data_IF_094504834816
#
_entry.id   IF_094504834816
#
_cell.length_a   1.000
_cell.length_b   1.000
_cell.length_c   1.000
_cell.angle_alpha   90.00
_cell.angle_beta   90.00
_cell.angle_gamma   90.00
#
_symmetry.space_group_name_H-M   'P 1'
#
loop_
_entity.id
_entity.type
_entity.pdbx_description
1 polymer ?
#
# COMPACT_ATOMS: atom_id res chain seq x y z
N UNK A 1 -13.09 -9.66 -19.40
CA UNK A 1 -13.11 -9.06 -17.55
C UNK A 1 -13.23 -9.89 -16.53
N UNK A 2 -13.73 -10.83 -16.61
CA UNK A 2 -13.54 -12.26 -15.44
C UNK A 2 -11.72 -12.07 -15.60
N UNK A 3 -11.19 -12.33 -16.89
CA UNK A 3 -9.51 -12.63 -16.52
C UNK A 3 -8.32 -11.97 -15.52
N UNK A 4 -8.99 -10.23 -15.76
CA UNK A 4 -8.37 -9.24 -15.09
C UNK A 4 -9.10 -9.24 -13.21
N UNK A 5 -10.49 -9.76 -13.37
CA UNK A 5 -11.09 -9.69 -11.77
C UNK A 5 -10.07 -10.89 -11.30
N UNK A 6 -10.01 -12.21 -11.66
CA UNK A 6 -9.32 -13.16 -11.31
C UNK A 6 -7.73 -12.99 -11.58
N UNK A 7 -7.18 -12.04 -12.07
CA UNK A 7 -5.91 -11.30 -11.78
C UNK A 7 -5.80 -11.10 -10.62
N UNK A 8 -6.63 -9.87 -10.35
CA UNK A 8 -6.42 -9.48 -9.29
C UNK A 8 -6.97 -10.23 -8.00
N UNK A 9 -7.58 -10.82 -7.63
CA UNK A 9 -8.23 -11.12 -6.53
C UNK A 9 -7.79 -12.67 -6.51
N UNK A 10 -7.81 -13.65 -7.31
CA UNK A 10 -7.18 -14.76 -7.43
C UNK A 10 -6.01 -14.84 -6.28
N UNK A 11 -6.33 -15.74 -5.32
CA UNK A 11 -5.36 -16.48 -4.32
C UNK A 11 -5.19 -18.11 -4.78
N UNK A 12 -5.73 -18.96 -5.96
CA UNK A 12 -5.72 -19.78 -6.13
C UNK A 12 -3.82 -19.96 -6.94
N UNK A 13 -3.74 -21.01 -6.51
CA UNK A 13 -1.85 -21.17 -6.78
C UNK A 13 -0.77 -20.88 -5.88
N UNK A 14 -0.95 -19.61 -5.65
CA UNK A 14 -0.45 -18.88 -4.68
C UNK A 14 -0.08 -19.16 -3.22
N UNK A 15 1.39 -19.54 -2.54
CA UNK A 15 1.53 -19.34 -0.82
C UNK A 15 1.09 -18.14 -0.04
N UNK A 16 0.72 -17.84 1.02
CA UNK A 16 0.06 -16.83 1.83
C UNK A 16 1.39 -16.14 2.83
N UNK A 17 1.96 -15.46 2.92
CA UNK A 17 3.06 -15.00 3.08
C UNK A 17 3.42 -15.19 4.54
N UNK A 18 1.74 -15.65 5.24
CA UNK A 18 2.49 -16.32 6.31
C UNK A 18 3.59 -17.58 6.56
N UNK A 19 3.09 -18.57 5.63
CA UNK A 19 3.79 -19.53 5.21
C UNK A 19 5.47 -19.20 5.08
N UNK A 20 6.08 -18.57 4.77
CA UNK A 20 7.21 -17.88 4.46
C UNK A 20 7.63 -17.66 5.86
N UNK A 21 6.87 -16.79 6.35
CA UNK A 21 7.25 -16.58 8.46
C UNK A 21 7.19 -18.57 9.17
N UNK A 22 6.96 -19.14 8.72
CA UNK A 22 6.92 -20.80 9.14
C UNK A 22 6.01 -20.51 10.51
N UNK A 23 4.56 -19.48 10.26
CA UNK A 23 3.82 -19.02 11.40
C UNK A 23 4.15 -18.60 12.47
N UNK A 24 5.61 -18.25 12.62
CA UNK A 24 6.33 -17.96 13.82
C UNK A 24 5.36 -16.33 14.32
N UNK A 25 4.89 -16.53 15.86
CA UNK A 25 3.83 -15.91 16.30
C UNK A 25 4.53 -14.52 15.92
N UNK A 26 5.77 -14.13 16.24
CA UNK A 26 6.29 -13.32 16.79
C UNK A 26 7.01 -12.56 15.89
N UNK A 27 7.29 -12.96 14.21
CA UNK A 27 7.99 -12.20 13.87
C UNK A 27 6.84 -12.15 12.66
N UNK A 28 5.56 -12.92 12.93
CA UNK A 28 3.94 -12.08 11.90
C UNK A 28 3.49 -11.19 12.58
N UNK A 29 3.31 -11.63 13.87
CA UNK A 29 2.34 -10.14 14.23
C UNK A 29 3.30 -8.82 14.60
N UNK A 30 4.97 -8.87 14.72
CA UNK A 30 5.61 -7.56 14.35
C UNK A 30 5.16 -6.95 12.87
N UNK A 31 5.74 -7.96 12.22
CA UNK A 31 5.33 -7.52 10.80
C UNK A 31 4.07 -6.81 9.96
N UNK A 32 3.26 -7.64 10.70
CA UNK A 32 1.94 -7.25 10.39
C UNK A 32 1.07 -5.73 10.81
N UNK A 33 1.87 -5.52 12.29
CA UNK A 33 1.90 -4.67 12.99
C UNK A 33 2.30 -3.39 12.52
N UNK A 34 3.71 -3.77 12.08
CA UNK A 34 4.97 -2.93 11.73
C UNK A 34 3.53 -2.26 10.38
N UNK A 35 3.62 -3.05 9.60
CA UNK A 35 2.83 -2.88 8.08
C UNK A 35 1.78 -1.98 8.30
N UNK A 36 0.74 -2.11 9.18
CA UNK A 36 -0.40 -1.48 9.72
C UNK A 36 0.27 -0.22 10.08
N UNK A 37 0.78 -0.02 11.30
CA UNK A 37 1.26 1.34 11.34
C UNK A 37 2.17 2.38 10.62
N UNK A 38 2.60 1.53 9.38
CA UNK A 38 3.24 2.06 8.41
C UNK A 38 2.59 2.73 7.04
N UNK A 39 1.04 1.70 7.11
CA UNK A 39 0.10 1.83 6.06
C UNK A 39 -0.64 3.99 6.70
N UNK A 40 -0.75 3.43 8.00
CA UNK A 40 -1.42 4.73 9.03
C UNK A 40 -0.67 5.71 8.89
N UNK A 41 0.39 5.82 9.12
CA UNK A 41 1.62 6.65 8.95
C UNK A 41 1.66 7.57 7.36
N UNK A 42 1.60 6.56 6.62
CA UNK A 42 1.45 6.51 4.92
C UNK A 42 0.05 7.56 4.54
N UNK A 43 -0.64 7.21 5.22
CA UNK A 43 -1.94 7.67 4.96
C UNK A 43 -2.34 9.28 5.20
N UNK A 44 -1.71 9.31 6.61
CA UNK A 44 -2.05 10.77 7.64
C UNK A 44 -0.97 11.93 6.33
N UNK A 45 0.19 11.51 6.44
CA UNK A 45 0.68 12.48 5.41
C UNK A 45 0.83 12.95 4.42
N UNK A 46 -0.09 12.29 3.28
CA UNK A 46 -0.95 13.27 2.50
C UNK A 46 -2.27 13.88 2.68
N UNK A 47 -2.56 13.43 4.24
CA UNK A 47 -3.51 14.13 4.41
C UNK A 47 -3.17 15.78 4.73
N UNK A 48 -2.31 15.46 6.23
CA UNK A 48 -1.80 17.00 6.62
C UNK A 48 -1.04 18.00 5.37
N UNK A 49 -0.66 16.58 4.37
CA UNK A 49 0.25 18.04 3.50
C UNK A 49 -1.26 18.36 2.24
N UNK A 50 -1.71 17.69 1.82
CA UNK A 50 -3.13 18.30 1.29
C UNK A 50 -3.51 19.83 2.19
N UNK A 51 -4.37 19.49 3.49
CA UNK A 51 -4.42 21.00 4.48
C UNK A 51 -3.80 21.47 4.18
N UNK A 52 -2.08 21.84 3.87
CA UNK A 52 -1.62 22.16 4.53
C UNK A 52 -1.64 23.11 2.53
N UNK A 53 -1.23 22.42 1.79
CA UNK A 53 -1.08 23.20 0.81
C UNK A 53 -2.72 23.47 -0.04
N UNK A 54 -3.74 23.66 0.33
CA UNK A 54 -4.98 23.72 0.62
C UNK A 54 -4.86 25.57 1.29
N UNK A 55 -4.58 25.13 2.07
CA UNK A 55 -4.67 26.71 2.82
C UNK A 55 -3.40 27.40 2.57
N UNK A 56 -2.47 27.49 1.80
CA UNK A 56 -1.18 27.84 1.17
C UNK A 56 -1.20 28.10 -0.62
N UNK A 57 -2.24 29.27 -0.88
CA UNK A 57 -2.39 29.26 -2.16
C UNK A 57 -0.98 29.69 -2.93
N UNK A 58 -0.23 30.43 -2.44
CA UNK A 58 0.82 31.38 -2.57
C UNK A 58 2.42 30.45 -2.68
N UNK A 59 1.68 29.02 -2.93
CA UNK A 59 2.51 28.12 -3.60
C UNK A 59 2.60 27.78 -5.50
N UNK A 60 3.63 28.04 -5.65
CA UNK A 60 3.62 27.95 -7.44
C UNK A 60 3.60 26.68 -7.94
N UNK A 61 4.41 25.92 -7.23
CA UNK A 61 4.13 24.22 -7.53
C UNK A 61 3.94 23.18 -6.86
N UNK A 62 2.18 23.37 -6.83
CA UNK A 62 1.08 22.71 -6.30
C UNK A 62 1.33 21.01 -7.02
N UNK A 63 1.72 20.95 -8.09
CA UNK A 63 1.61 19.75 -8.33
C UNK A 63 2.46 18.47 -7.98
N UNK A 64 3.39 19.36 -7.66
CA UNK A 64 4.70 18.41 -6.78
C UNK A 64 4.13 17.73 -5.44
N UNK A 65 3.73 18.45 -4.82
CA UNK A 65 3.06 18.31 -3.79
C UNK A 65 1.85 17.12 -3.85
N UNK A 66 1.14 16.93 -4.86
CA UNK A 66 0.34 16.25 -5.35
C UNK A 66 0.80 15.03 -5.91
N UNK A 67 2.01 15.23 -6.24
CA UNK A 67 2.88 13.61 -6.63
C UNK A 67 3.44 13.10 -5.71
N UNK A 68 3.93 13.82 -4.81
CA UNK A 68 4.34 13.35 -4.16
C UNK A 68 3.65 12.74 -2.77
N UNK A 69 2.33 13.47 -2.36
CA UNK A 69 1.21 13.08 -1.78
C UNK A 69 0.84 11.66 -2.31
N UNK A 70 0.44 11.41 -3.55
CA UNK A 70 -0.35 10.50 -4.68
C UNK A 70 1.18 9.24 -4.32
N UNK A 71 2.23 9.46 -4.53
CA UNK A 71 3.33 8.13 -4.36
C UNK A 71 3.32 8.02 -2.99
N UNK A 72 3.42 8.71 -1.61
CA UNK A 72 3.14 8.14 -0.36
C UNK A 72 2.17 7.19 -0.33
N UNK A 73 0.89 7.72 -0.68
CA UNK A 73 -0.45 7.37 -0.64
C UNK A 73 -0.45 6.04 -1.17
N UNK A 74 0.28 5.82 -2.44
CA UNK A 74 0.35 4.57 -3.50
C UNK A 74 1.37 3.43 -2.36
N UNK A 75 2.69 4.23 -1.46
CA UNK A 75 3.17 3.10 -1.38
C UNK A 75 2.58 2.73 0.45
N UNK A 76 1.64 3.66 0.87
CA UNK A 76 0.98 3.11 1.94
C UNK A 76 0.31 1.68 1.37
N UNK A 77 -0.41 1.87 0.60
CA UNK A 77 -1.30 0.75 -0.14
C UNK A 77 -0.40 -0.43 -0.20
N UNK A 78 0.49 -0.54 -0.83
CA UNK A 78 1.70 -1.74 -0.41
C UNK A 78 1.98 -2.10 0.42
N UNK A 79 1.93 -1.29 2.06
CA UNK A 79 1.55 -2.06 3.22
C UNK A 79 0.68 -2.81 3.94
N UNK A 80 -0.41 -2.22 3.16
CA UNK A 80 -1.95 -2.36 3.64
C UNK A 80 -1.84 -4.18 2.86
N UNK A 81 -1.21 -3.67 1.24
CA UNK A 81 -1.58 -5.72 0.74
C UNK A 81 -0.37 -6.26 1.13
N UNK A 82 0.84 -6.14 1.48
CA UNK A 82 1.78 -6.60 2.51
C UNK A 82 0.88 -7.54 3.71
N UNK A 83 0.23 -6.90 4.65
CA UNK A 83 -0.44 -7.16 5.56
C UNK A 83 -1.68 -8.05 5.57
N UNK A 84 -2.23 -8.01 4.33
CA UNK A 84 -3.16 -8.65 4.20
C UNK A 84 -2.78 -10.17 3.32
N UNK A 85 -1.57 -10.12 2.65
CA UNK A 85 -1.17 -11.22 2.06
C UNK A 85 -0.47 -12.23 3.18
N UNK A 86 -0.08 -11.86 4.41
CA UNK A 86 0.23 -12.71 5.52
C UNK A 86 -0.79 -14.07 5.25
N UNK A 87 -2.50 -13.39 5.14
CA UNK A 87 -3.57 -14.58 5.03
C UNK A 87 -4.11 -14.62 4.04
N UNK A 88 -4.07 -14.27 2.74
CA UNK A 88 -5.07 -14.09 1.65
C UNK A 88 -3.74 -13.28 0.54
N UNK A 89 -3.16 -14.57 -0.33
CA UNK A 89 -2.30 -14.29 -1.36
C UNK A 89 -2.61 -13.14 -2.34
N UNK A 90 -2.88 -11.92 -2.30
CA UNK A 90 -3.50 -11.20 -3.46
C UNK A 90 -2.36 -10.50 -3.90
N UNK A 91 -1.23 -11.17 -4.41
CA UNK A 91 -0.11 -10.96 -5.52
C UNK A 91 -0.57 -10.02 -6.43
N UNK A 92 -1.70 -10.22 -6.98
CA UNK A 92 -1.94 -9.40 -8.53
C UNK A 92 -2.28 -7.97 -8.11
N UNK A 93 -3.14 -8.35 -7.13
CA UNK A 93 -3.21 -6.79 -6.63
C UNK A 93 -1.79 -6.03 -6.22
N UNK A 94 -1.35 -6.92 -5.36
CA UNK A 94 -0.07 -6.07 -4.88
C UNK A 94 0.78 -5.76 -6.08
N UNK A 95 0.81 -6.35 -7.45
CA UNK A 95 1.47 -6.00 -7.92
C UNK A 95 1.20 -4.97 -9.24
N UNK A 96 -0.21 -4.55 -9.04
CA UNK A 96 -0.69 -3.30 -9.82
C UNK A 96 -0.33 -2.38 -8.99
N UNK A 97 -0.69 -2.38 -7.73
CA UNK A 97 -0.28 -1.07 -6.54
C UNK A 97 1.06 -0.84 -6.58
N UNK A 98 1.98 -1.63 -7.11
CA UNK A 98 3.68 -1.15 -7.31
C UNK A 98 3.79 -0.56 -8.35
N UNK A 99 3.06 -1.46 -9.79
CA UNK A 99 3.39 -0.58 -10.79
C UNK A 99 2.80 0.72 -11.00
N UNK A 100 1.49 0.96 -10.44
CA UNK A 100 1.12 2.32 -10.18
C UNK A 100 1.96 3.22 -9.10
N UNK A 101 2.19 2.82 -8.06
CA UNK A 101 3.32 3.40 -7.42
C UNK A 101 4.57 3.92 -8.53
N UNK A 102 5.38 3.25 -9.43
CA UNK A 102 6.16 3.09 -9.91
C UNK A 102 6.17 4.25 -10.85
N UNK A 103 4.95 4.03 -11.25
CA UNK A 103 4.66 5.55 -12.34
C UNK A 103 4.67 6.91 -11.76
N UNK A 104 4.21 6.92 -11.02
CA UNK A 104 4.02 8.51 -10.41
C UNK A 104 5.23 9.43 -9.99
#
# INVERSE_FOLDING_TARGET
MHDMLNFLFSSEGFMPHGVCFYWQPIILWVTVVSDLLTFVAYFSIPVALGYFVYNRPDLENKWLYLLFSGFIFACGTTHLLAAINVWMPLYGLSAIVKAITASI
#
